data_IF_891281815126
#
_entry.id   IF_891281815126
#
_cell.length_a   1.000
_cell.length_b   1.000
_cell.length_c   1.000
_cell.angle_alpha   90.00
_cell.angle_beta   90.00
_cell.angle_gamma   90.00
#
_symmetry.space_group_name_H-M   'P 1'
#
loop_
_entity.id
_entity.type
_entity.pdbx_description
1 polymer ?
#
# COMPACT_ATOMS: atom_id res chain seq x y z
N UNK A 1 17.31 -20.45 13.38
CA UNK A 1 17.03 -20.12 12.29
C UNK A 1 16.44 -21.52 11.81
N UNK A 2 16.91 -22.33 11.19
CA UNK A 2 16.32 -23.62 10.54
C UNK A 2 15.03 -23.84 10.97
N UNK A 3 14.49 -24.13 12.07
CA UNK A 3 12.99 -24.68 12.52
C UNK A 3 12.32 -23.59 12.07
N UNK A 4 12.19 -22.26 12.31
CA UNK A 4 11.22 -21.46 11.37
C UNK A 4 11.25 -21.03 10.21
N UNK A 5 11.95 -21.61 9.52
CA UNK A 5 12.32 -21.42 8.01
C UNK A 5 11.23 -22.60 7.59
N UNK A 6 11.50 -24.05 8.21
CA UNK A 6 10.86 -25.30 8.66
C UNK A 6 9.28 -24.88 8.24
N UNK A 7 8.87 -24.17 9.26
CA UNK A 7 7.37 -23.69 9.54
C UNK A 7 6.94 -22.47 8.67
N UNK A 8 7.56 -21.91 8.08
CA UNK A 8 7.21 -20.44 7.62
C UNK A 8 7.06 -21.22 5.68
N UNK A 9 7.89 -21.70 5.48
CA UNK A 9 8.28 -22.35 3.77
C UNK A 9 7.00 -23.11 3.47
N UNK A 10 6.47 -23.93 4.21
CA UNK A 10 4.75 -24.85 3.60
C UNK A 10 3.60 -24.25 3.67
N UNK A 11 3.75 -22.38 4.29
CA UNK A 11 2.68 -21.75 4.29
C UNK A 11 2.36 -21.07 2.52
N UNK A 12 3.40 -20.69 2.83
CA UNK A 12 3.61 -19.95 0.88
C UNK A 12 3.83 -20.79 -0.31
N UNK A 13 4.33 -22.56 -0.03
CA UNK A 13 4.63 -23.10 -1.03
C UNK A 13 5.64 -23.11 -1.65
N UNK A 14 5.92 -24.13 -2.63
CA UNK A 14 7.46 -23.82 -3.88
C UNK A 14 7.89 -22.37 -4.21
N UNK A 15 6.03 -21.19 -4.89
CA UNK A 15 6.41 -20.42 -5.50
C UNK A 15 6.49 -19.46 -4.35
N UNK A 16 6.29 -19.23 -3.25
CA UNK A 16 5.79 -18.45 -2.18
C UNK A 16 7.07 -17.75 -1.98
N UNK A 17 8.00 -18.12 -1.42
CA UNK A 17 9.67 -17.99 -1.06
C UNK A 17 10.74 -17.81 -1.86
N UNK A 18 11.21 -17.10 -1.71
CA UNK A 18 12.98 -16.77 -2.05
C UNK A 18 14.06 -16.44 -1.19
N UNK A 19 15.51 -17.21 -1.52
CA UNK A 19 16.47 -16.47 -0.71
C UNK A 19 17.05 -15.23 -1.02
N UNK A 20 17.43 -14.18 -0.43
CA UNK A 20 18.00 -13.15 -0.29
C UNK A 20 19.65 -13.38 -0.62
N UNK A 21 19.53 -13.20 -2.15
CA UNK A 21 20.44 -13.47 -2.60
C UNK A 21 20.03 -11.79 -4.39
N UNK A 22 21.36 -12.11 -5.06
CA UNK A 22 21.87 -11.07 -5.95
C UNK A 22 20.65 -10.78 -7.20
N UNK A 23 19.91 -12.19 -7.41
CA UNK A 23 18.98 -12.16 -8.39
C UNK A 23 17.69 -11.62 -7.49
N UNK A 24 17.47 -11.45 -5.87
CA UNK A 24 16.44 -11.28 -5.57
C UNK A 24 16.86 -9.68 -4.79
N UNK A 25 17.55 -9.34 -5.16
CA UNK A 25 18.13 -7.68 -4.90
C UNK A 25 17.07 -6.53 -4.75
N UNK A 26 16.43 -6.85 -5.84
CA UNK A 26 14.72 -5.79 -5.72
C UNK A 26 14.34 -5.90 -4.15
N UNK A 27 14.32 -6.65 -3.27
CA UNK A 27 13.60 -7.15 -1.69
C UNK A 27 14.67 -6.33 -0.91
N UNK A 28 16.20 -5.97 -0.97
CA UNK A 28 16.81 -5.37 -0.33
C UNK A 28 17.35 -3.97 -0.25
N UNK A 29 17.14 -3.24 -1.40
CA UNK A 29 17.32 -2.19 -1.28
C UNK A 29 15.85 -1.14 -2.03
N UNK A 30 15.20 -0.09 -1.48
CA UNK A 30 14.73 0.51 -1.97
C UNK A 30 15.43 1.46 -3.63
N UNK A 31 14.99 2.89 -3.83
CA UNK A 31 14.80 3.36 -5.31
C UNK A 31 16.16 4.06 -4.90
N UNK A 32 16.29 4.59 -3.77
CA UNK A 32 18.03 4.59 -3.24
C UNK A 32 19.15 4.50 -3.49
N UNK A 33 19.04 3.08 -3.43
CA UNK A 33 20.14 1.77 -3.40
C UNK A 33 20.63 1.62 -1.90
N UNK A 34 20.19 2.40 -1.16
CA UNK A 34 20.37 2.20 0.54
C UNK A 34 20.17 0.02 0.77
N UNK A 35 21.20 -0.40 1.75
CA UNK A 35 21.27 -1.77 1.81
C UNK A 35 21.85 -0.97 3.57
N UNK A 36 20.96 -1.48 3.95
CA UNK A 36 20.98 -1.67 5.68
C UNK A 36 21.35 -3.52 6.49
N UNK A 37 20.67 -4.40 5.72
CA UNK A 37 20.86 -5.93 6.44
C UNK A 37 20.75 -6.71 5.37
N UNK A 38 20.94 -7.83 6.24
CA UNK A 38 20.72 -9.40 5.40
C UNK A 38 19.75 -9.95 6.38
N UNK A 39 18.26 -10.40 5.43
CA UNK A 39 17.45 -10.36 5.86
C UNK A 39 17.57 -12.34 5.71
N UNK A 40 16.28 -12.73 6.11
CA UNK A 40 16.50 -14.34 6.47
C UNK A 40 15.96 -14.90 5.76
N UNK A 41 14.86 -14.43 4.74
CA UNK A 41 13.98 -15.10 3.93
C UNK A 41 12.82 -14.10 3.44
N UNK A 42 12.80 -14.38 2.13
CA UNK A 42 11.72 -13.25 1.83
C UNK A 42 10.03 -14.08 1.23
N UNK A 43 9.26 -13.95 1.94
CA UNK A 43 8.20 -14.40 1.75
C UNK A 43 7.15 -13.86 0.49
N UNK A 44 6.37 -14.59 0.19
CA UNK A 44 5.12 -13.92 -1.21
C UNK A 44 3.97 -14.20 -0.64
N UNK A 45 3.20 -14.32 0.01
CA UNK A 45 1.74 -14.82 0.51
C UNK A 45 0.94 -14.47 -0.75
N UNK A 46 -0.16 -15.15 -0.87
CA UNK A 46 -0.79 -14.92 -1.99
C UNK A 46 -2.57 -14.82 -1.14
N UNK A 47 -2.53 -14.75 0.20
CA UNK A 47 -3.95 -14.35 0.71
C UNK A 47 -3.87 -14.14 1.91
N UNK A 48 -4.63 -13.14 2.77
CA UNK A 48 -5.12 -12.68 3.83
C UNK A 48 -4.97 -13.95 4.47
N UNK A 49 -4.90 -15.35 4.33
CA UNK A 49 -4.66 -16.16 5.88
C UNK A 49 -3.21 -17.10 5.69
N UNK A 50 -2.70 -16.75 4.49
CA UNK A 50 -1.19 -16.99 4.39
C UNK A 50 -0.31 -15.82 5.64
N UNK A 51 -0.91 -14.72 5.24
CA UNK A 51 -0.25 -13.80 6.01
C UNK A 51 -0.45 -13.98 7.30
N UNK A 52 -1.85 -14.21 8.12
CA UNK A 52 -2.14 -15.04 9.15
C UNK A 52 -1.22 -15.42 9.55
N UNK A 53 -0.93 -16.92 8.86
CA UNK A 53 -0.38 -18.08 9.53
C UNK A 53 1.31 -17.16 9.96
N UNK A 54 2.03 -16.67 8.68
CA UNK A 54 3.26 -15.83 8.84
C UNK A 54 3.48 -14.92 10.17
N UNK A 55 2.74 -14.26 10.62
CA UNK A 55 2.34 -13.36 11.52
C UNK A 55 2.45 -13.93 12.83
N UNK A 56 1.81 -15.06 13.16
CA UNK A 56 1.22 -15.61 13.86
C UNK A 56 2.98 -16.54 14.22
N UNK A 57 3.38 -17.14 13.50
CA UNK A 57 4.58 -17.51 13.60
C UNK A 57 5.95 -16.67 13.93
N UNK A 58 6.48 -15.81 13.57
CA UNK A 58 6.79 -14.84 13.75
C UNK A 58 6.93 -13.86 15.02
N UNK A 59 5.15 -13.89 15.32
CA UNK A 59 4.98 -13.15 16.56
C UNK A 59 5.79 -14.20 17.76
N UNK A 60 5.52 -15.84 17.97
CA UNK A 60 5.55 -16.70 18.73
C UNK A 60 6.88 -16.92 19.14
N UNK A 61 7.59 -16.85 17.62
CA UNK A 61 9.32 -16.85 17.83
C UNK A 61 10.21 -15.58 18.38
N UNK A 62 9.44 -14.49 18.22
CA UNK A 62 9.60 -13.09 18.39
C UNK A 62 10.23 -12.68 17.14
N UNK A 63 10.19 -12.87 15.83
CA UNK A 63 11.20 -12.32 14.45
C UNK A 63 10.46 -11.88 14.32
N UNK A 64 11.36 -10.39 13.72
CA UNK A 64 10.95 -9.51 13.03
C UNK A 64 10.44 -9.42 11.33
N UNK A 65 9.71 -8.48 10.99
CA UNK A 65 9.33 -8.86 10.10
C UNK A 65 8.84 -7.16 9.25
N UNK A 66 9.58 -7.47 7.98
CA UNK A 66 9.67 -6.31 7.29
C UNK A 66 8.68 -6.60 6.18
N UNK A 67 7.63 -5.16 6.18
CA UNK A 67 6.71 -5.30 5.27
C UNK A 67 7.06 -4.60 3.85
N UNK A 68 6.69 -5.24 2.74
CA UNK A 68 7.23 -4.51 1.78
C UNK A 68 6.27 -4.42 0.63
N UNK A 69 5.88 -3.17 -0.08
CA UNK A 69 5.51 -3.19 -1.44
C UNK A 69 6.18 -2.86 -2.50
N UNK A 70 6.53 -2.13 -3.25
CA UNK A 70 6.79 -1.79 -4.84
C UNK A 70 8.55 -1.04 -4.36
N UNK A 71 8.93 -0.90 -3.55
CA UNK A 71 10.07 -0.57 -2.77
C UNK A 71 10.57 1.10 -3.68
N UNK A 72 9.53 1.19 -3.85
CA UNK A 72 9.60 3.12 -4.09
C UNK A 72 9.70 3.88 -3.26
N UNK A 73 9.82 3.82 -2.02
CA UNK A 73 9.73 4.75 -0.92
C UNK A 73 11.15 5.68 -0.81
N UNK A 74 11.02 6.99 -0.66
CA UNK A 74 12.49 7.45 -0.50
C UNK A 74 13.11 7.76 1.11
N UNK A 75 12.51 6.89 2.15
CA UNK A 75 12.86 7.47 3.13
C UNK A 75 13.07 5.79 3.84
N UNK A 76 13.80 4.66 2.92
CA UNK A 76 14.54 4.07 3.60
C UNK A 76 13.52 2.34 4.49
N UNK A 77 11.80 2.94 5.00
CA UNK A 77 11.37 2.23 5.91
C UNK A 77 11.07 0.74 5.31
N UNK A 78 10.74 0.59 4.47
CA UNK A 78 10.99 -1.14 3.83
C UNK A 78 11.84 -1.71 3.17
N UNK A 79 13.21 -1.12 3.88
CA UNK A 79 14.73 -1.69 3.46
C UNK A 79 14.94 -2.93 5.07
N UNK A 80 15.25 -3.97 4.89
CA UNK A 80 15.62 -4.67 5.77
C UNK A 80 16.48 -4.81 6.56
N UNK A 81 16.35 -4.98 7.70
CA UNK A 81 17.38 -5.16 9.07
C UNK A 81 18.09 -6.41 8.58
N UNK A 82 19.27 -7.00 9.12
CA UNK A 82 19.76 -8.45 9.37
C UNK A 82 18.88 -9.38 10.38
N UNK A 83 18.79 -10.59 9.38
CA UNK A 83 18.05 -11.46 10.33
C UNK A 83 16.42 -11.36 10.53
N UNK A 84 15.81 -10.46 9.92
CA UNK A 84 14.40 -10.08 9.02
C UNK A 84 14.18 -10.99 8.71
N UNK A 85 12.81 -11.36 8.61
CA UNK A 85 11.54 -11.80 7.60
C UNK A 85 11.23 -10.94 6.67
N UNK A 86 11.26 -10.82 5.24
CA UNK A 86 10.66 -10.16 4.20
C UNK A 86 9.40 -10.47 3.99
N UNK A 87 8.17 -9.64 3.88
CA UNK A 87 6.72 -10.35 3.94
C UNK A 87 6.87 -8.85 2.97
N UNK A 88 6.69 -9.67 1.35
CA UNK A 88 6.45 -8.87 -0.25
C UNK A 88 4.74 -9.47 -0.23
N UNK A 89 3.85 -8.53 -0.49
CA UNK A 89 2.29 -8.33 -0.51
C UNK A 89 1.98 -8.60 -2.65
N UNK A 90 3.23 -8.86 -3.29
CA UNK A 90 3.50 -8.71 -4.44
C UNK A 90 2.43 -9.62 -5.35
N UNK A 91 2.34 -10.87 -4.84
CA UNK A 91 1.49 -11.94 -5.14
C UNK A 91 -0.50 -11.85 -5.03
N UNK A 92 -0.47 -10.62 -3.64
CA UNK A 92 -1.65 -10.37 -3.49
C UNK A 92 -2.22 -9.26 -4.43
N UNK A 93 -2.57 -9.17 -5.57
CA UNK A 93 -2.94 -8.21 -6.72
C UNK A 93 -3.99 -8.76 -7.82
N UNK A 94 -5.24 -9.03 -7.00
CA UNK A 94 -6.01 -8.86 -7.67
C UNK A 94 -7.54 -7.43 -7.14
N UNK A 95 -7.99 -7.13 -8.14
CA UNK A 95 -9.54 -6.43 -7.61
C UNK A 95 -10.92 -6.64 -8.29
N UNK A 96 -11.72 -6.47 -6.58
CA UNK A 96 -12.85 -7.39 -7.22
C UNK A 96 -14.15 -6.33 -6.05
N UNK A 97 -15.22 -6.98 -6.10
CA UNK A 97 -16.04 -5.58 -5.79
C UNK A 97 -16.17 -4.63 -6.32
N UNK A 98 -16.12 -4.49 -7.85
CA UNK A 98 -16.45 -2.93 -8.15
C UNK A 98 -17.76 -2.62 -8.78
N UNK A 99 -18.49 -1.32 -7.91
CA UNK A 99 -19.32 -1.02 -7.85
C UNK A 99 -19.70 0.59 -8.13
N UNK A 100 -20.51 0.71 -9.53
CA UNK A 100 -20.39 1.82 -10.53
C UNK A 100 -21.36 2.55 -9.13
N UNK A 101 -22.21 2.26 -8.21
CA UNK A 101 -23.32 2.99 -7.62
C UNK A 101 -22.80 4.06 -6.62
N UNK A 102 -21.73 2.93 -5.88
CA UNK A 102 -21.00 3.79 -4.68
C UNK A 102 -19.50 3.62 -5.14
N UNK A 103 -19.45 4.07 -6.54
CA UNK A 103 -17.76 4.28 -7.32
C UNK A 103 -16.74 3.72 -6.22
N UNK A 104 -16.99 2.58 -5.64
CA UNK A 104 -15.84 1.57 -5.01
C UNK A 104 -15.41 0.72 -5.60
N UNK A 105 -13.89 0.41 -5.33
CA UNK A 105 -13.42 -1.21 -5.81
C UNK A 105 -12.78 -1.77 -4.33
N UNK A 106 -12.98 -3.65 -4.17
CA UNK A 106 -11.93 -3.69 -3.39
C UNK A 106 -10.37 -4.31 -3.36
N UNK A 107 -9.56 -4.08 -3.16
CA UNK A 107 -8.30 -3.99 -3.98
C UNK A 107 -7.26 -4.94 -3.22
N UNK A 108 -6.83 -5.74 -3.24
CA UNK A 108 -5.39 -6.49 -2.90
C UNK A 108 -4.30 -5.43 -2.60
N UNK A 109 -3.67 -5.43 -1.87
CA UNK A 109 -2.35 -4.25 -1.51
C UNK A 109 -1.36 -4.51 -2.80
N UNK A 110 -1.24 -5.31 -3.32
CA UNK A 110 -0.06 -5.71 -4.08
C UNK A 110 -0.60 -5.31 -5.65
N UNK A 111 -1.67 -4.74 -5.53
CA UNK A 111 -2.40 -4.15 -6.54
C UNK A 111 -0.96 -2.73 -6.99
N UNK A 112 -0.45 -2.63 -7.89
CA UNK A 112 0.49 -1.28 -8.16
C UNK A 112 -0.98 -0.71 -8.89
N UNK A 113 -0.61 0.60 -8.56
CA UNK A 113 -1.21 1.71 -8.70
C UNK A 113 -1.84 1.74 -10.40
N UNK A 114 -0.85 1.31 -11.39
CA UNK A 114 -1.31 1.91 -12.39
C UNK A 114 -2.16 0.60 -13.20
N UNK A 115 -2.21 -0.57 -12.87
CA UNK A 115 -3.12 -1.55 -12.77
C UNK A 115 -4.53 -0.98 -12.51
N UNK A 116 -4.38 -0.89 -10.97
CA UNK A 116 -5.64 -0.09 -10.89
C UNK A 116 -6.45 0.93 -11.42
N UNK A 117 -6.04 1.79 -12.07
CA UNK A 117 -6.16 2.99 -12.61
C UNK A 117 -6.68 2.19 -14.24
N UNK A 118 -5.65 1.76 -14.93
CA UNK A 118 -6.13 1.21 -16.14
C UNK A 118 -7.23 0.67 -16.01
N UNK A 119 -7.52 -0.47 -14.86
CA UNK A 119 -8.66 -1.27 -14.47
C UNK A 119 -10.10 -0.34 -14.69
N UNK A 120 -9.86 0.92 -13.75
CA UNK A 120 -11.11 2.06 -14.09
C UNK A 120 -11.54 2.75 -15.25
N UNK A 121 -9.78 2.78 -15.87
CA UNK A 121 -10.20 3.77 -17.34
C UNK A 121 -11.08 2.74 -18.16
N UNK A 122 -10.52 1.32 -18.79
CA UNK A 122 -11.54 0.73 -19.09
C UNK A 122 -13.17 0.63 -18.75
N UNK A 123 -13.72 1.29 -18.00
CA UNK A 123 -14.86 1.27 -16.82
C UNK A 123 -15.16 2.46 -17.06
N UNK A 124 -14.92 3.58 -17.85
CA UNK A 124 -14.60 5.23 -17.95
C UNK A 124 -14.92 5.84 -16.58
N UNK A 125 -13.88 5.27 -15.57
CA UNK A 125 -13.89 5.81 -13.91
C UNK A 125 -12.28 6.40 -13.95
N UNK A 126 -11.89 6.88 -12.67
CA UNK A 126 -10.60 7.70 -12.75
C UNK A 126 -10.46 7.20 -11.64
N UNK A 127 -9.03 6.93 -11.09
CA UNK A 127 -8.43 7.20 -9.56
C UNK A 127 -7.35 8.16 -9.70
N UNK A 128 -7.54 9.20 -8.64
CA UNK A 128 -6.83 10.31 -8.57
C UNK A 128 -5.44 10.93 -8.25
N UNK A 129 -5.31 9.22 -7.44
CA UNK A 129 -3.41 9.02 -6.54
C UNK A 129 -2.97 9.53 -8.20
N UNK A 130 -1.66 10.18 -8.29
CA UNK A 130 -1.29 10.19 -9.32
C UNK A 130 0.42 10.59 -8.59
N UNK A 131 1.24 9.09 -8.86
CA UNK A 131 2.72 9.22 -8.86
C UNK A 131 3.56 9.00 -9.91
N UNK A 132 4.89 9.49 -9.91
CA UNK A 132 5.66 9.15 -11.22
C UNK A 132 5.93 7.37 -10.85
N UNK A 133 5.97 7.05 -9.56
CA UNK A 133 6.37 5.59 -9.43
C UNK A 133 5.44 4.86 -9.70
N UNK A 134 3.72 4.69 -10.71
CA UNK A 134 2.58 4.48 -10.47
C UNK A 134 2.55 2.70 -11.01
N UNK A 135 3.83 2.83 -11.93
CA UNK A 135 4.10 1.28 -12.83
C UNK A 135 4.44 -0.11 -11.40
N UNK A 136 4.98 0.81 -10.45
CA UNK A 136 5.89 -0.15 -9.59
C UNK A 136 4.98 0.24 -8.15
N UNK A 137 5.12 1.02 -7.74
CA UNK A 137 4.67 1.34 -5.93
C UNK A 137 3.31 0.49 -6.24
N UNK A 138 2.85 -0.32 -5.06
CA UNK A 138 1.92 -0.81 -5.15
C UNK A 138 0.73 -0.25 -3.99
N UNK A 139 -0.78 -0.55 -4.04
CA UNK A 139 -1.63 0.14 -3.38
C UNK A 139 -1.23 0.09 -1.98
N UNK A 140 -0.93 -1.04 -1.17
CA UNK A 140 -0.59 -1.29 0.23
C UNK A 140 0.62 0.08 0.53
N UNK A 141 1.76 0.10 -0.34
CA UNK A 141 2.86 1.19 0.54
C UNK A 141 2.07 2.59 -0.08
N UNK A 142 1.29 3.02 -1.19
CA UNK A 142 0.14 4.17 -0.90
C UNK A 142 -0.51 4.49 0.48
N UNK A 143 -0.97 3.76 0.92
CA UNK A 143 -1.78 3.30 2.07
C UNK A 143 -1.00 3.23 3.26
N UNK A 144 -0.09 3.01 3.33
CA UNK A 144 1.07 2.37 4.87
C UNK A 144 1.57 4.17 4.71
N UNK A 145 2.18 4.47 3.52
CA UNK A 145 2.99 5.86 3.52
C UNK A 145 1.66 7.19 3.71
N UNK A 146 0.34 6.94 3.44
CA UNK A 146 -0.82 7.88 3.07
C UNK A 146 -0.62 9.17 1.54
N UNK A 147 -0.05 8.18 1.03
CA UNK A 147 0.46 9.23 -0.48
C UNK A 147 -0.09 9.98 -1.15
N UNK A 148 0.01 11.03 -1.08
CA UNK A 148 -0.36 11.70 -2.20
C UNK A 148 -0.23 12.59 -3.05
N UNK A 149 -0.02 12.90 -4.18
CA UNK A 149 0.28 13.57 -5.73
C UNK A 149 -0.24 14.24 -5.90
N UNK A 150 -0.34 15.00 -7.14
CA UNK A 150 -0.36 16.14 -8.04
C UNK A 150 -1.73 16.99 -7.89
N UNK A 151 -2.81 15.82 -7.59
CA UNK A 151 -4.04 16.21 -7.28
C UNK A 151 -4.59 15.92 -5.93
N UNK A 152 -4.16 16.45 -5.03
CA UNK A 152 -4.26 16.45 -3.55
C UNK A 152 -5.26 17.17 -3.04
N UNK A 153 -5.01 18.50 -3.27
CA UNK A 153 -6.26 19.69 -3.31
C UNK A 153 -7.27 19.33 -3.88
N UNK A 154 -7.83 18.95 -4.47
CA UNK A 154 -9.14 18.36 -4.62
C UNK A 154 -9.49 17.30 -4.86
N UNK A 155 -8.69 16.24 -4.52
CA UNK A 155 -9.71 14.94 -4.30
C UNK A 155 -8.56 14.24 -2.85
N UNK A 156 -7.94 15.05 -2.13
CA UNK A 156 -7.46 14.77 -1.14
C UNK A 156 -6.01 13.15 -1.30
N UNK A 157 -5.68 12.88 0.08
CA UNK A 157 -4.46 12.02 0.19
C UNK A 157 -5.21 10.55 0.37
N UNK A 158 -4.05 9.67 0.27
CA UNK A 158 -4.73 8.05 0.30
C UNK A 158 -5.80 7.76 0.98
N UNK A 159 -5.76 8.89 2.35
CA UNK A 159 -6.70 8.40 3.31
C UNK A 159 -8.22 8.43 2.78
N UNK A 160 -8.72 10.00 2.20
CA UNK A 160 -9.35 10.54 2.04
C UNK A 160 -10.21 9.61 0.71
N UNK A 161 -9.56 8.56 0.01
CA UNK A 161 -9.45 7.81 -0.98
C UNK A 161 -10.06 6.65 -0.38
N UNK A 162 -9.79 6.11 0.66
CA UNK A 162 -10.10 4.97 1.38
C UNK A 162 -11.34 5.02 2.15
N UNK A 163 -11.93 4.17 1.86
CA UNK A 163 -13.26 3.79 2.31
C UNK A 163 -13.67 2.82 3.59
N UNK A 164 -12.67 1.65 3.19
CA UNK A 164 -12.22 0.18 3.91
C UNK A 164 -11.04 -0.39 3.90
N UNK A 165 -10.50 -0.83 4.99
CA UNK A 165 -9.19 -1.57 5.25
C UNK A 165 -9.54 -3.10 5.65
N UNK A 166 -8.86 -3.78 5.40
CA UNK A 166 -8.50 -5.32 5.87
C UNK A 166 -6.74 -5.02 6.57
N UNK A 167 -6.43 -5.32 7.35
CA UNK A 167 -5.00 -5.35 8.38
C UNK A 167 -5.10 -6.37 9.17
N UNK A 168 -3.74 -7.34 8.91
CA UNK A 168 -3.37 -8.11 9.42
C UNK A 168 -2.67 -7.67 10.81
N UNK A 169 -2.78 -8.10 12.49
CA UNK A 169 -2.13 -7.27 13.38
C UNK A 169 -0.38 -8.09 13.72
N UNK A 170 0.39 -7.67 14.22
CA UNK A 170 1.57 -8.74 14.78
C UNK A 170 1.04 -9.87 15.27
N UNK A 171 0.01 -10.38 15.99
CA UNK A 171 -0.13 -11.57 16.65
C UNK A 171 -1.14 -12.34 15.68
N UNK A 172 -1.12 -12.00 14.50
CA UNK A 172 -2.02 -12.20 13.61
C UNK A 172 -3.63 -11.82 13.84
N UNK A 173 -3.64 -11.24 14.07
CA UNK A 173 -5.36 -11.03 14.93
C UNK A 173 -5.68 -10.37 13.15
N UNK A 174 -6.89 -10.72 13.15
CA UNK A 174 -7.20 -9.86 11.60
C UNK A 174 -8.55 -9.05 11.98
N UNK A 175 -7.97 -7.55 11.83
CA UNK A 175 -9.33 -6.57 11.70
C UNK A 175 -9.50 -5.96 9.95
N UNK A 176 -10.87 -6.45 9.74
CA UNK A 176 -11.36 -6.32 8.36
C UNK A 176 -13.02 -5.41 8.84
N UNK A 177 -13.02 -4.35 8.01
CA UNK A 177 -13.94 -3.35 7.84
C UNK A 177 -13.76 -2.67 6.67
N UNK A 178 -14.12 -3.84 4.95
CA UNK A 178 -13.93 -3.51 3.68
C UNK A 178 -15.39 -3.12 3.34
N UNK A 179 -16.22 -2.29 3.82
CA UNK A 179 -16.98 -1.07 3.45
C UNK A 179 -17.15 -0.37 2.76
N UNK A 180 -18.00 0.03 1.73
CA UNK A 180 -18.07 1.08 -0.09
C UNK A 180 -18.93 2.28 0.97
N UNK A 181 -19.40 2.34 2.17
CA UNK A 181 -19.72 3.35 2.90
C UNK A 181 -19.43 4.61 2.88
N UNK A 182 -19.71 5.47 2.10
CA UNK A 182 -19.02 7.52 2.37
C UNK A 182 -18.66 7.53 3.81
N UNK A 183 -20.50 7.42 4.25
CA UNK A 183 -20.39 8.18 5.71
C UNK A 183 -20.59 6.82 6.66
N UNK A 184 -20.06 6.63 7.02
CA UNK A 184 -19.94 5.32 8.27
C UNK A 184 -19.73 6.41 9.67
N UNK A 185 -20.75 6.51 10.43
CA UNK A 185 -20.56 6.44 11.83
C UNK A 185 -21.27 5.77 13.36
N UNK A 186 -21.21 4.51 13.09
CA UNK A 186 -21.19 3.65 13.62
C UNK A 186 -19.98 3.35 14.89
N UNK A 187 -18.97 3.75 15.16
CA UNK A 187 -17.82 3.67 16.18
C UNK A 187 -16.69 4.59 15.56
N UNK A 188 -15.74 4.14 15.98
CA UNK A 188 -14.06 4.56 15.48
C UNK A 188 -13.76 4.01 14.51
N UNK A 189 -13.37 5.36 13.80
CA UNK A 189 -12.66 5.05 12.35
C UNK A 189 -11.22 4.60 12.61
N UNK A 190 -11.04 3.40 12.55
CA UNK A 190 -9.92 2.70 12.66
C UNK A 190 -9.12 2.41 11.68
N UNK A 191 -9.50 2.92 10.24
CA UNK A 191 -8.82 2.60 9.49
C UNK A 191 -7.62 4.04 9.06
N UNK A 192 -8.25 4.86 10.06
CA UNK A 192 -7.05 6.20 9.99
C UNK A 192 -5.58 5.82 11.04
N UNK A 193 -5.19 4.44 11.61
CA UNK A 193 -4.45 4.42 12.69
C UNK A 193 -3.74 3.81 11.89
N UNK A 194 -3.95 3.41 10.78
CA UNK A 194 -3.02 2.27 10.21
C UNK A 194 -2.41 3.00 8.98
N UNK A 195 -3.24 3.69 7.85
CA UNK A 195 -3.05 4.49 7.07
C UNK A 195 -2.02 5.70 7.60
N UNK A 196 -0.36 5.50 6.84
CA UNK A 196 0.23 6.43 7.73
C UNK A 196 1.30 5.60 8.52
N UNK A 197 0.98 4.15 8.94
CA UNK A 197 1.61 3.36 10.12
C UNK A 197 2.89 3.17 9.61
N UNK A 198 3.47 3.21 7.98
CA UNK A 198 4.49 2.65 7.07
C UNK A 198 4.26 0.86 8.08
N UNK A 199 3.38 0.25 7.78
CA UNK A 199 3.42 -0.96 8.46
C UNK A 199 3.74 -1.26 10.08
N UNK A 200 4.30 -0.46 10.47
CA UNK A 200 4.87 -0.46 12.11
C UNK A 200 3.61 -1.12 12.72
N UNK A 201 1.93 -1.25 13.11
CA UNK A 201 1.19 -1.36 13.26
C UNK A 201 0.57 -2.58 13.09
N UNK A 202 0.74 -2.84 11.33
CA UNK A 202 0.04 -4.41 10.89
C UNK A 202 0.18 -4.03 9.45
N UNK A 203 0.01 -5.34 9.03
CA UNK A 203 -0.21 -5.99 7.46
C UNK A 203 -1.57 -5.49 6.65
N UNK A 204 -1.37 -4.52 6.12
CA UNK A 204 -3.16 -3.78 5.49
C UNK A 204 -2.89 -5.12 3.82
N UNK A 205 -3.67 -5.95 4.21
CA UNK A 205 -3.90 -6.44 2.99
C UNK A 205 -4.82 -6.41 1.81
N UNK A 206 -5.83 -5.78 2.02
CA UNK A 206 -6.95 -5.10 1.47
C UNK A 206 -7.77 -3.51 1.70
N UNK A 207 -7.81 -3.09 0.86
CA UNK A 207 -8.91 -1.58 0.76
C UNK A 207 -9.72 -1.36 0.05
N UNK A 208 -10.82 -0.87 0.33
CA UNK A 208 -11.34 -0.31 -0.67
C UNK A 208 -11.50 1.04 -0.84
N UNK A 209 -11.50 1.08 -2.14
CA UNK A 209 -10.92 2.48 -2.68
C UNK A 209 -12.44 3.17 -3.28
N UNK A 210 -12.52 4.12 -3.33
CA UNK A 210 -13.39 4.90 -3.67
C UNK A 210 -12.54 5.71 -5.33
N UNK A 211 -13.46 6.00 -6.49
CA UNK A 211 -13.06 6.56 -7.57
C UNK A 211 -14.20 7.20 -8.17
N UNK A 212 -14.19 7.94 -9.02
CA UNK A 212 -14.55 9.18 -9.65
C UNK A 212 -14.84 8.75 -10.91
N UNK A 213 -15.94 9.87 -11.77
CA UNK A 213 -16.00 9.67 -13.04
C UNK A 213 -14.95 10.12 -13.88
N UNK A 214 -14.30 10.35 -15.18
CA UNK A 214 -13.79 10.20 -16.04
C UNK A 214 -13.80 11.67 -16.11
N UNK A 215 -12.98 13.33 -16.08
CA UNK A 215 -13.37 14.39 -16.21
C UNK A 215 -13.20 14.05 -17.96
N UNK A 216 -14.36 15.32 -18.20
CA UNK A 216 -14.86 15.15 -19.74
C UNK A 216 -13.63 15.91 -20.13
N UNK A 217 -12.87 17.16 -19.71
CA UNK A 217 -11.78 18.13 -20.57
C UNK A 217 -11.04 18.20 -19.08
N UNK A 218 -9.65 18.46 -19.79
CA UNK A 218 -8.90 18.95 -18.90
C UNK A 218 -8.26 19.94 -19.78
N UNK A 219 -7.75 21.35 -18.65
CA UNK A 219 -7.40 22.47 -19.23
C UNK A 219 -5.85 22.83 -18.34
N UNK A 220 -5.05 23.09 -18.91
CA UNK A 220 -3.87 24.17 -18.41
C UNK A 220 -3.96 25.22 -18.43
N UNK A 221 -3.65 26.19 -17.42
CA UNK A 221 -3.38 27.54 -17.16
C UNK A 221 -1.73 27.76 -16.60
N UNK A 222 -1.29 28.72 -16.81
CA UNK A 222 -0.16 29.26 -16.23
C UNK A 222 -0.71 30.26 -15.28
N UNK A 223 -0.47 31.04 -14.43
CA UNK A 223 -0.61 31.70 -13.55
C UNK A 223 0.64 32.85 -12.85
N UNK A 224 0.82 33.94 -13.49
CA UNK A 224 1.96 34.73 -12.58
C UNK A 224 1.62 35.79 -11.96
N UNK A 225 2.11 35.95 -10.60
CA UNK A 225 1.93 36.37 -9.49
C UNK A 225 3.10 37.56 -9.41
N UNK A 226 2.84 38.69 -9.27
CA UNK A 226 3.91 40.15 -9.66
C UNK A 226 4.42 39.73 -7.51
N UNK A 227 3.36 39.67 -7.04
CA UNK A 227 4.03 38.89 -5.59
C UNK A 227 5.07 38.06 -4.60
N UNK A 228 5.97 38.14 -4.08
CA UNK A 228 7.17 37.60 -3.58
C UNK A 228 6.42 36.35 -2.48
N UNK A 229 5.12 36.14 -2.27
CA UNK A 229 4.05 34.94 -1.87
C UNK A 229 4.44 33.73 -2.47
N UNK A 230 5.20 33.18 -2.39
CA UNK A 230 4.86 31.93 -3.05
C UNK A 230 3.81 30.87 -3.23
N UNK A 231 2.39 31.47 -2.94
CA UNK A 231 1.31 30.82 -2.79
C UNK A 231 0.31 32.21 -3.19
N UNK A 232 -0.07 32.02 -4.46
CA UNK A 232 -1.29 32.94 -5.18
C UNK A 232 -2.50 32.66 -4.27
N UNK A 233 -2.75 31.49 -3.65
CA UNK A 233 -4.23 30.78 -3.30
C UNK A 233 -4.27 31.86 -1.58
N UNK A 234 -3.17 31.99 -1.36
CA UNK A 234 -3.32 32.11 0.45
C UNK A 234 -2.93 34.14 0.55
N UNK A 235 -2.89 34.65 -0.71
CA UNK A 235 -2.65 36.18 -1.05
C UNK A 235 -4.59 36.72 -1.14
N UNK A 236 -5.10 37.29 -0.59
CA UNK A 236 -6.57 37.78 -0.77
C UNK A 236 -6.56 39.39 -1.78
N UNK A 237 -4.95 39.48 -1.98
CA UNK A 237 -4.40 40.85 -3.04
C UNK A 237 -3.94 40.50 -4.73
N UNK A 238 -4.35 39.23 -4.76
CA UNK A 238 -3.96 38.24 -6.12
C UNK A 238 -4.83 39.03 -6.76
#
# INVERSE_FOLDING_TARGET
MELILEKLIPIVGSKGWKTPNIENAKYVHDITNFKNGKPSIILLPKSTQEVIKIMQICNDFCWPVSVQGGMTGLVQGSVPFDNEVILSLERMNSISNFDRVSQSATVETGVTLEKFQNFLEQKGFFFPLDLGSKGSCFLGGNLATNAGGTRVIKYGMMRDLTLGIEVVLADGTLISNLHNLVKDNSGYDLKQIFIGSEGTLGVITKATLKFYHEPKTQNVAFCGCLLYTSDAADDDHC
#
